data_IF_557618121246
#
_entry.id   IF_557618121246
#
_cell.length_a   1.000
_cell.length_b   1.000
_cell.length_c   1.000
_cell.angle_alpha   90.00
_cell.angle_beta   90.00
_cell.angle_gamma   90.00
#
_symmetry.space_group_name_H-M   'P 1'
#
loop_
_entity.id
_entity.type
_entity.pdbx_description
1 polymer ?
#
# COMPACT_ATOMS: atom_id res chain seq x y z
N UNK A 1 39.66 4.92 16.06
CA UNK A 1 38.46 5.10 15.60
C UNK A 1 37.93 4.18 17.30
N UNK A 2 38.62 3.32 17.42
CA UNK A 2 38.01 2.29 18.90
C UNK A 2 37.92 3.30 19.94
N UNK A 3 39.27 4.07 20.20
CA UNK A 3 39.08 4.90 21.25
C UNK A 3 38.21 6.13 21.27
N UNK A 4 37.91 6.73 19.88
CA UNK A 4 37.09 7.71 19.56
C UNK A 4 35.77 7.47 19.85
N UNK A 5 35.31 6.27 19.83
CA UNK A 5 33.84 5.58 19.93
C UNK A 5 33.62 5.34 21.42
N UNK A 6 34.29 4.64 21.93
CA UNK A 6 34.77 4.81 23.43
C UNK A 6 34.52 6.19 24.19
N UNK A 7 35.13 7.08 23.53
CA UNK A 7 34.95 8.32 24.23
C UNK A 7 33.43 8.66 24.02
N UNK A 8 33.16 8.51 22.92
CA UNK A 8 31.82 9.10 22.58
C UNK A 8 30.49 8.48 23.47
N UNK A 9 30.92 7.39 23.23
CA UNK A 9 29.66 6.57 24.42
C UNK A 9 30.05 6.77 25.75
N UNK A 10 31.07 6.54 26.05
CA UNK A 10 30.87 7.39 27.79
C UNK A 10 30.65 8.65 28.08
N UNK A 11 31.06 9.64 26.99
CA UNK A 11 30.77 11.11 27.11
C UNK A 11 28.79 10.87 26.91
N UNK A 12 28.42 10.65 26.12
CA UNK A 12 27.35 10.25 25.81
C UNK A 12 26.33 9.24 27.32
N UNK A 13 26.75 8.49 27.93
CA UNK A 13 26.52 7.84 28.99
C UNK A 13 26.40 8.94 30.59
N UNK A 14 27.80 9.71 30.20
CA UNK A 14 27.43 10.85 31.37
C UNK A 14 26.54 11.65 31.46
N UNK A 15 25.99 12.38 30.06
CA UNK A 15 24.73 12.71 29.86
C UNK A 15 23.38 11.98 29.98
N UNK A 16 23.40 10.91 30.52
CA UNK A 16 22.20 10.17 31.22
C UNK A 16 21.48 9.42 29.71
N UNK A 17 22.14 9.56 28.63
CA UNK A 17 21.92 8.99 27.32
C UNK A 17 21.97 7.17 27.24
N UNK A 18 20.92 6.82 26.54
CA UNK A 18 21.23 5.26 26.26
C UNK A 18 21.90 5.42 25.00
N UNK A 19 22.96 4.37 24.66
CA UNK A 19 23.86 4.27 23.44
C UNK A 19 23.05 3.09 22.79
N UNK A 20 23.01 3.27 21.94
CA UNK A 20 22.69 2.29 20.66
C UNK A 20 24.33 2.28 19.66
N UNK A 21 24.55 1.22 18.94
CA UNK A 21 25.66 1.16 17.76
C UNK A 21 25.23 0.43 16.44
N UNK A 22 25.55 1.30 15.31
CA UNK A 22 25.96 0.38 14.31
C UNK A 22 26.84 -0.04 14.12
N UNK A 23 26.78 -1.24 13.55
CA UNK A 23 28.57 -1.46 13.23
C UNK A 23 27.82 -1.50 11.24
N UNK A 24 28.00 -0.59 10.94
CA UNK A 24 28.18 -0.28 9.44
C UNK A 24 28.22 -0.94 8.56
N UNK A 25 27.51 -1.67 7.94
CA UNK A 25 28.22 -2.55 6.78
C UNK A 25 28.67 -4.15 7.20
N UNK A 26 27.91 -4.07 8.31
CA UNK A 26 28.87 -5.08 9.08
C UNK A 26 28.38 -6.94 8.13
N UNK A 27 27.44 -6.76 6.87
CA UNK A 27 26.85 -7.80 6.28
C UNK A 27 28.05 -8.17 5.63
N UNK A 28 29.09 -7.08 5.26
CA UNK A 28 30.44 -7.13 4.52
C UNK A 28 32.05 -7.27 5.45
N UNK A 29 31.64 -6.67 6.31
CA UNK A 29 32.47 -6.81 7.29
C UNK A 29 32.44 -8.63 7.43
N UNK A 30 31.26 -9.32 8.61
CA UNK A 30 31.36 -10.41 8.30
C UNK A 30 31.80 -11.71 7.19
N UNK A 31 31.78 -11.16 5.72
CA UNK A 31 31.60 -12.12 4.32
C UNK A 31 33.45 -11.91 4.20
N UNK A 32 33.91 -10.77 4.58
CA UNK A 32 35.09 -10.29 4.24
C UNK A 32 36.74 -10.42 4.86
N UNK A 33 35.92 -9.98 6.48
CA UNK A 33 36.49 -9.83 7.52
C UNK A 33 36.13 -9.92 8.83
N UNK A 34 35.77 -11.26 9.07
CA UNK A 34 34.83 -11.34 10.60
C UNK A 34 35.81 -11.08 11.86
N UNK A 35 37.27 -11.29 11.94
CA UNK A 35 38.22 -10.96 12.53
C UNK A 35 37.85 -9.15 13.25
N UNK A 36 37.77 -8.72 12.30
CA UNK A 36 37.77 -6.89 12.58
C UNK A 36 36.08 -6.89 13.20
N UNK A 37 34.86 -7.59 12.99
CA UNK A 37 33.99 -7.49 13.48
C UNK A 37 33.56 -7.96 14.71
N UNK A 38 34.66 -8.67 15.15
CA UNK A 38 34.94 -9.37 16.65
C UNK A 38 35.39 -8.84 17.56
N UNK A 39 37.01 -7.98 16.73
CA UNK A 39 37.48 -6.98 17.52
C UNK A 39 37.18 -5.82 17.80
N UNK A 40 36.22 -5.27 16.61
CA UNK A 40 35.36 -4.06 17.21
C UNK A 40 34.01 -4.32 18.14
N UNK A 41 33.35 -5.38 18.36
CA UNK A 41 32.74 -5.82 19.27
C UNK A 41 33.35 -6.27 20.49
N UNK A 42 34.15 -6.81 20.80
CA UNK A 42 35.33 -7.06 22.12
C UNK A 42 35.45 -5.88 22.62
N UNK A 43 36.08 -4.74 22.27
CA UNK A 43 36.53 -3.98 22.58
C UNK A 43 35.05 -3.01 22.72
N UNK A 44 33.96 -2.87 22.48
CA UNK A 44 32.94 -2.10 22.65
C UNK A 44 32.15 -2.88 23.41
N UNK A 45 32.15 -4.27 23.85
CA UNK A 45 31.55 -4.71 25.04
C UNK A 45 31.77 -4.63 26.59
N UNK A 46 32.74 -3.99 26.80
CA UNK A 46 33.40 -2.85 27.90
C UNK A 46 32.84 -1.57 28.13
N UNK A 47 31.69 -1.18 27.44
CA UNK A 47 30.72 0.13 27.32
C UNK A 47 29.99 -0.40 27.79
N UNK A 48 29.08 0.68 27.93
CA UNK A 48 27.70 0.65 28.04
C UNK A 48 26.40 0.53 27.22
N UNK A 49 26.83 0.77 26.20
CA UNK A 49 25.96 0.08 24.65
C UNK A 49 25.05 -0.50 25.40
N UNK A 50 23.49 -0.48 24.80
CA UNK A 50 22.42 -1.19 25.21
C UNK A 50 22.34 -2.20 24.18
N UNK A 51 22.39 -1.66 22.44
CA UNK A 51 22.02 -2.36 21.72
C UNK A 51 22.97 -2.68 20.32
N UNK A 52 23.12 -3.71 19.90
CA UNK A 52 24.22 -3.59 18.56
C UNK A 52 22.99 -3.62 17.09
N UNK A 53 23.29 -3.33 16.56
CA UNK A 53 22.66 -3.03 15.17
C UNK A 53 23.42 -3.50 14.14
N UNK A 54 22.98 -5.08 13.75
CA UNK A 54 23.54 -5.43 12.68
C UNK A 54 23.04 -4.90 11.34
N UNK A 55 23.33 -4.39 10.60
CA UNK A 55 22.87 -3.96 9.30
C UNK A 55 23.25 -4.84 8.38
N UNK A 56 22.51 -5.63 7.25
CA UNK A 56 22.42 -5.76 5.85
C UNK A 56 22.67 -4.40 5.10
N UNK A 57 23.76 -3.24 5.13
CA UNK A 57 23.25 -2.18 4.96
C UNK A 57 23.38 -2.34 3.25
N UNK A 58 23.69 -2.62 2.15
CA UNK A 58 23.55 -3.36 0.87
C UNK A 58 22.66 -4.04 0.41
N UNK A 59 21.55 -5.15 1.38
CA UNK A 59 20.77 -6.00 0.73
C UNK A 59 21.51 -7.37 0.38
N UNK A 60 23.11 -7.19 0.97
CA UNK A 60 23.33 -8.59 0.19
C UNK A 60 23.02 -10.05 0.64
N UNK A 61 22.61 -10.05 1.90
CA UNK A 61 22.73 -11.35 2.27
C UNK A 61 21.41 -11.85 1.64
N UNK A 62 21.68 -13.35 1.51
CA UNK A 62 20.70 -14.77 1.79
C UNK A 62 20.61 -14.93 2.95
N UNK A 63 19.22 -15.67 3.53
CA UNK A 63 18.77 -16.18 4.73
C UNK A 63 19.66 -17.31 5.52
N UNK A 64 20.35 -17.72 4.41
CA UNK A 64 21.88 -18.93 4.89
C UNK A 64 22.94 -17.78 5.73
N UNK A 65 23.12 -17.12 5.16
CA UNK A 65 24.33 -16.60 5.03
C UNK A 65 23.83 -15.37 6.47
N UNK A 66 22.92 -14.89 6.45
CA UNK A 66 21.82 -14.17 7.66
C UNK A 66 22.20 -15.45 9.08
N UNK A 67 21.35 -16.71 8.86
CA UNK A 67 21.34 -18.03 10.18
C UNK A 67 22.97 -18.18 10.41
N UNK A 68 24.22 -18.30 9.52
CA UNK A 68 25.51 -18.31 9.65
C UNK A 68 25.83 -17.32 10.74
N UNK A 69 26.11 -15.98 10.38
CA UNK A 69 26.64 -15.13 10.92
C UNK A 69 26.24 -14.54 11.76
N UNK A 70 24.75 -14.33 11.97
CA UNK A 70 24.36 -14.24 13.21
C UNK A 70 24.45 -15.03 14.32
N UNK A 71 24.27 -16.13 14.04
CA UNK A 71 24.77 -16.94 15.34
C UNK A 71 25.97 -16.83 15.45
N UNK A 72 27.13 -16.53 14.80
CA UNK A 72 28.30 -16.43 15.23
C UNK A 72 28.59 -15.35 16.17
N UNK A 73 27.50 -14.62 15.81
CA UNK A 73 27.34 -12.81 16.88
C UNK A 73 26.92 -13.63 17.82
N UNK A 74 25.84 -14.22 17.93
CA UNK A 74 24.88 -14.86 19.23
C UNK A 74 25.88 -15.68 20.25
N UNK A 75 26.18 -16.64 19.83
CA UNK A 75 27.34 -17.41 20.16
C UNK A 75 28.55 -17.10 20.69
N UNK A 76 29.48 -15.75 20.20
CA UNK A 76 30.30 -15.48 20.97
C UNK A 76 29.87 -14.30 22.09
N UNK A 77 28.92 -13.49 21.75
CA UNK A 77 28.33 -12.59 22.60
C UNK A 77 26.89 -12.58 23.24
N UNK A 78 26.46 -13.87 24.25
CA UNK A 78 25.48 -14.55 24.63
C UNK A 78 24.36 -13.21 25.15
N UNK A 79 24.92 -12.50 25.88
CA UNK A 79 24.33 -11.63 26.67
C UNK A 79 24.15 -9.99 26.14
N UNK A 80 24.48 -10.28 25.21
CA UNK A 80 24.42 -8.63 23.86
C UNK A 80 23.25 -9.02 23.11
N UNK A 81 22.52 -7.40 23.06
CA UNK A 81 21.54 -7.67 22.74
C UNK A 81 21.56 -7.03 20.70
N UNK A 82 21.65 -7.97 20.18
CA UNK A 82 21.73 -7.33 18.57
C UNK A 82 20.45 -7.27 17.74
N UNK A 83 20.13 -6.60 17.63
CA UNK A 83 18.88 -5.93 16.17
C UNK A 83 19.65 -6.48 15.16
N UNK A 84 18.47 -6.66 13.95
CA UNK A 84 18.83 -6.72 12.41
C UNK A 84 17.80 -5.80 11.77
N UNK A 85 19.12 -5.31 11.13
CA UNK A 85 18.51 -3.88 10.11
C UNK A 85 18.44 -4.37 8.78
N UNK A 86 17.32 -5.00 7.71
CA UNK A 86 17.80 -5.51 6.28
C UNK A 86 17.45 -4.36 5.29
N UNK A 87 18.40 -4.03 4.90
CA UNK A 87 17.75 -3.66 3.33
C UNK A 87 17.41 -4.62 2.08
N UNK A 88 16.79 -4.17 1.00
CA UNK A 88 15.91 -5.12 0.41
C UNK A 88 15.96 -4.63 -1.20
N UNK A 89 17.26 -5.11 -0.96
CA UNK A 89 18.35 -4.89 -2.73
C UNK A 89 17.79 -6.08 -3.73
N UNK A 90 18.03 -7.29 -2.93
CA UNK A 90 17.71 -8.75 -3.50
C UNK A 90 16.03 -8.87 -3.33
N UNK A 91 15.45 -8.44 -2.58
CA UNK A 91 13.92 -8.44 -2.38
C UNK A 91 14.05 -9.77 -1.37
N UNK A 92 14.80 -9.87 -0.49
CA UNK A 92 15.21 -10.74 0.82
C UNK A 92 15.34 -10.35 1.84
N UNK A 93 14.79 -8.90 2.10
CA UNK A 93 14.88 -8.27 3.72
C UNK A 93 13.94 -8.69 4.54
N UNK A 94 12.68 -9.37 4.08
CA UNK A 94 11.55 -10.18 4.57
C UNK A 94 12.21 -11.18 4.96
N UNK A 95 12.73 -12.35 4.29
CA UNK A 95 13.02 -13.10 4.40
C UNK A 95 14.12 -13.63 5.59
N UNK A 96 14.94 -12.52 5.16
CA UNK A 96 15.79 -12.53 6.14
C UNK A 96 15.94 -11.86 7.72
N UNK A 97 14.47 -10.93 7.48
CA UNK A 97 13.90 -11.18 8.80
C UNK A 97 14.17 -12.31 9.75
N UNK A 98 13.08 -13.45 9.07
CA UNK A 98 12.88 -14.65 9.74
C UNK A 98 14.03 -15.58 9.93
N UNK A 99 15.31 -15.32 9.03
CA UNK A 99 16.27 -15.77 9.46
C UNK A 99 16.86 -15.71 10.52
N UNK A 100 16.76 -14.02 11.14
CA UNK A 100 17.57 -13.12 11.83
C UNK A 100 17.20 -13.97 13.42
N UNK A 101 15.61 -14.12 13.19
CA UNK A 101 14.97 -14.31 14.76
C UNK A 101 15.22 -15.54 14.73
N UNK A 102 15.13 -16.28 13.95
CA UNK A 102 15.72 -18.30 13.99
C UNK A 102 17.32 -18.03 14.50
N UNK A 103 17.58 -17.21 14.42
CA UNK A 103 19.21 -17.24 15.04
C UNK A 103 19.45 -16.21 16.02
N UNK A 104 18.70 -15.91 16.88
CA UNK A 104 18.25 -14.93 18.55
C UNK A 104 18.99 -13.52 18.16
N UNK A 105 18.22 -12.60 16.97
CA UNK A 105 17.92 -11.57 16.92
C UNK A 105 16.80 -11.04 17.85
N UNK A 106 17.03 -10.59 18.75
CA UNK A 106 16.29 -9.64 19.95
C UNK A 106 15.57 -8.12 19.14
N UNK A 107 15.89 -8.10 18.35
CA UNK A 107 15.47 -6.83 17.63
C UNK A 107 15.22 -6.74 16.31
N UNK A 108 14.30 -5.78 15.66
CA UNK A 108 13.97 -5.51 14.30
C UNK A 108 13.74 -4.69 13.65
N UNK A 109 14.47 -3.72 13.02
CA UNK A 109 14.41 -2.88 12.21
C UNK A 109 13.36 -3.00 11.00
N UNK A 110 12.20 -2.23 10.80
CA UNK A 110 11.13 -2.21 9.99
C UNK A 110 10.98 -1.14 9.32
N UNK A 111 10.11 -0.66 8.68
CA UNK A 111 10.00 0.73 8.30
C UNK A 111 8.66 0.50 7.56
N UNK A 112 7.60 1.75 7.51
CA UNK A 112 5.93 1.61 7.22
C UNK A 112 6.08 1.43 5.39
N UNK A 113 5.29 0.56 4.94
CA UNK A 113 5.63 0.50 3.41
C UNK A 113 7.01 -0.19 2.97
N UNK A 114 7.90 -0.41 3.41
CA UNK A 114 9.31 -1.01 3.38
C UNK A 114 10.14 0.49 2.57
N UNK A 115 9.77 1.44 2.91
CA UNK A 115 10.66 2.85 2.49
C UNK A 115 11.85 2.66 3.23
N UNK A 116 12.87 3.19 2.21
CA UNK A 116 14.37 3.48 2.54
C UNK A 116 15.01 4.12 1.15
N UNK A 117 16.23 4.26 1.33
CA UNK A 117 17.67 3.46 0.51
C UNK A 117 17.09 2.91 -0.56
N UNK A 118 17.40 3.06 -1.93
CA UNK A 118 17.14 2.11 -2.93
C UNK A 118 16.46 1.36 -3.30
N UNK A 119 15.70 0.03 -2.74
CA UNK A 119 15.11 -0.58 -2.80
C UNK A 119 14.33 -0.70 -1.75
N UNK A 120 14.54 0.22 -0.46
CA UNK A 120 14.19 0.12 0.93
C UNK A 120 13.97 -0.88 1.82
N UNK A 121 13.84 -1.17 2.82
CA UNK A 121 13.85 -1.77 4.11
C UNK A 121 12.93 -3.01 4.42
N UNK A 122 13.03 -4.00 5.20
CA UNK A 122 11.71 -4.79 5.51
C UNK A 122 10.44 -4.02 5.74
N UNK A 123 9.18 -4.62 5.14
CA UNK A 123 8.16 -3.69 5.77
C UNK A 123 7.12 -3.86 6.55
N UNK A 124 7.04 -3.49 7.33
CA UNK A 124 6.54 -3.67 8.68
C UNK A 124 5.26 -4.45 9.13
N UNK A 125 4.43 -4.43 7.89
CA UNK A 125 3.11 -5.35 7.35
C UNK A 125 3.80 -6.60 7.42
N UNK A 126 4.82 -7.14 6.66
CA UNK A 126 5.01 -8.14 6.12
C UNK A 126 5.80 -8.66 7.04
N UNK A 127 6.72 -7.97 8.54
CA UNK A 127 7.29 -8.87 9.31
C UNK A 127 6.51 -8.98 10.02
N UNK A 128 5.36 -7.88 10.89
CA UNK A 128 4.56 -8.77 11.90
C UNK A 128 3.36 -9.66 11.30
N UNK A 129 3.18 -9.56 10.26
CA UNK A 129 2.10 -11.29 10.11
C UNK A 129 3.28 -12.34 10.16
N UNK A 130 4.61 -11.80 9.51
CA UNK A 130 5.60 -13.11 9.68
C UNK A 130 5.85 -13.79 11.05
N UNK A 131 6.07 -12.87 12.28
CA UNK A 131 6.37 -12.74 13.27
C UNK A 131 4.94 -13.23 14.30
N UNK A 132 3.74 -13.34 13.71
CA UNK A 132 2.76 -13.43 14.39
C UNK A 132 2.19 -15.43 13.90
N UNK A 133 2.25 -15.15 12.82
CA UNK A 133 1.93 -16.77 11.84
C UNK A 133 3.35 -17.87 12.11
N UNK A 134 4.12 -17.94 12.20
CA UNK A 134 5.56 -18.61 11.72
C UNK A 134 6.29 -18.50 13.27
N UNK A 135 6.27 -17.26 14.49
CA UNK A 135 6.70 -17.34 15.52
C UNK A 135 5.34 -17.04 16.68
N UNK A 136 4.34 -17.27 16.35
CA UNK A 136 3.63 -17.15 18.13
C UNK A 136 3.95 -15.49 18.08
N UNK A 137 4.35 -14.60 17.95
CA UNK A 137 5.44 -14.04 18.78
C UNK A 137 3.77 -12.65 19.04
N UNK A 138 3.61 -12.42 20.43
CA UNK A 138 3.10 -11.52 20.88
C UNK A 138 3.86 -10.11 20.91
N UNK A 139 3.11 -8.80 19.65
CA UNK A 139 3.30 -7.60 19.71
C UNK A 139 2.15 -6.99 20.02
N UNK A 140 2.78 -5.68 20.38
CA UNK A 140 1.61 -4.58 20.67
C UNK A 140 1.13 -3.83 19.34
N UNK A 141 1.59 -4.72 18.06
CA UNK A 141 0.96 -3.75 16.83
C UNK A 141 -0.30 -4.32 16.67
N UNK A 142 -1.21 -3.12 16.45
CA UNK A 142 -2.60 -3.37 15.78
C UNK A 142 -2.53 -3.61 14.28
N UNK A 143 -2.93 -4.93 14.06
CA UNK A 143 -2.85 -5.33 12.58
C UNK A 143 -4.18 -4.84 11.36
N UNK A 144 -5.14 -4.48 12.56
CA UNK A 144 -6.33 -4.00 11.71
C UNK A 144 -5.76 -2.29 11.51
N UNK A 145 -4.90 -1.57 12.09
CA UNK A 145 -4.36 -0.36 11.52
C UNK A 145 -3.01 -0.12 10.60
N UNK A 146 -2.43 -1.42 10.31
CA UNK A 146 -1.65 -1.70 9.49
C UNK A 146 -2.11 -0.89 8.21
N UNK A 147 -3.36 -0.80 7.42
CA UNK A 147 -3.85 -0.44 6.07
C UNK A 147 -3.51 1.39 6.39
N UNK A 148 -4.34 1.97 7.35
CA UNK A 148 -4.43 3.43 8.09
C UNK A 148 -3.12 3.94 7.94
N UNK A 149 -2.03 2.99 8.28
CA UNK A 149 -0.49 4.05 8.71
C UNK A 149 0.02 3.96 7.47
N UNK A 150 -0.11 3.26 6.79
CA UNK A 150 0.47 3.05 5.40
C UNK A 150 0.15 4.05 4.54
N UNK A 151 -1.01 4.17 4.54
CA UNK A 151 -1.80 5.45 3.40
C UNK A 151 -1.26 6.84 4.13
N UNK A 152 -1.33 6.94 5.33
CA UNK A 152 -1.09 8.03 5.74
C UNK A 152 0.50 8.26 5.40
N UNK A 153 1.46 7.49 5.11
CA UNK A 153 2.99 7.27 4.74
C UNK A 153 3.24 7.52 3.59
N UNK A 154 2.10 6.63 2.72
CA UNK A 154 2.22 7.00 1.49
C UNK A 154 1.66 8.47 0.54
N UNK A 155 0.66 9.19 1.78
CA UNK A 155 0.66 10.46 1.24
C UNK A 155 1.46 11.54 1.62
N UNK A 156 2.27 11.50 2.64
CA UNK A 156 2.81 12.17 3.16
C UNK A 156 4.68 12.27 2.33
N UNK A 157 4.51 10.78 2.17
CA UNK A 157 6.42 10.92 1.20
C UNK A 157 6.09 10.42 -0.26
N UNK A 158 4.88 10.79 -0.90
CA UNK A 158 4.21 10.89 -1.86
C UNK A 158 4.89 9.46 -2.66
N UNK A 159 5.04 8.98 -2.33
CA UNK A 159 5.59 7.33 -3.08
C UNK A 159 4.54 6.19 -2.61
N UNK A 160 3.66 6.31 -3.92
CA UNK A 160 2.72 5.06 -4.10
C UNK A 160 2.38 3.81 -3.21
N UNK A 161 1.77 3.12 -2.88
CA UNK A 161 1.86 2.00 -2.51
C UNK A 161 1.12 1.09 -3.78
N UNK A 162 2.52 0.23 -4.23
CA UNK A 162 1.63 -0.68 -5.31
C UNK A 162 1.04 -1.79 -5.42
N UNK A 163 -0.26 -1.19 -5.88
CA UNK A 163 -1.62 -2.52 -5.84
C UNK A 163 -0.99 -3.96 -5.33
N UNK A 164 -0.05 -4.76 -5.62
CA UNK A 164 0.25 -5.94 -5.19
C UNK A 164 0.96 -6.39 -4.01
N UNK A 165 1.73 -4.99 -3.39
CA UNK A 165 2.39 -4.79 -2.25
C UNK A 165 1.59 -6.01 -1.20
N UNK A 166 2.22 -6.45 -0.21
CA UNK A 166 2.15 -7.91 0.55
C UNK A 166 1.08 -6.84 1.57
N UNK A 167 -0.15 -7.03 2.42
CA UNK A 167 -0.84 -6.84 3.28
C UNK A 167 -1.69 -5.60 2.95
N UNK A 168 -0.77 -4.10 2.26
CA UNK A 168 -1.30 -3.22 2.26
C UNK A 168 -1.82 -2.46 0.88
N UNK A 169 -1.20 -3.37 -0.02
CA UNK A 169 -1.75 -2.95 -1.51
C UNK A 169 -2.98 -3.17 -1.66
N UNK A 170 -3.67 -2.67 -2.72
CA UNK A 170 -5.07 -2.33 -3.14
C UNK A 170 -5.72 -3.64 -3.55
N UNK A 171 -4.83 -4.90 -4.28
CA UNK A 171 -5.52 -5.59 -4.83
C UNK A 171 -4.96 -7.19 -4.14
N UNK A 172 -4.26 -6.63 -3.14
CA UNK A 172 -3.73 -8.12 -2.10
C UNK A 172 -4.77 -9.20 -1.37
N UNK A 173 -6.14 -8.81 -1.51
CA UNK A 173 -7.32 -8.99 -0.50
C UNK A 173 -8.46 -9.61 -2.26
N UNK A 174 -7.97 -9.38 -3.12
CA UNK A 174 -9.11 -9.39 -4.49
C UNK A 174 -8.52 -10.43 -5.24
N UNK A 175 -9.74 -11.27 -4.96
CA UNK A 175 -9.91 -12.90 -5.67
C UNK A 175 -10.67 -12.76 -7.14
N UNK A 176 -9.25 -13.09 -8.36
CA UNK A 176 -9.89 -12.83 -9.79
C UNK A 176 -10.48 -13.49 -10.12
N UNK A 177 -10.38 -14.94 -10.21
CA UNK A 177 -10.24 -16.48 -10.87
C UNK A 177 -12.05 -16.63 -10.35
N UNK A 178 -12.78 -16.99 -10.99
CA UNK A 178 -13.91 -17.48 -10.80
C UNK A 178 -14.11 -18.38 -9.75
N UNK A 179 -13.57 -19.58 -10.22
CA UNK A 179 -13.32 -20.62 -9.67
C UNK A 179 -12.30 -20.47 -7.92
N UNK A 180 -11.75 -19.58 -7.62
CA UNK A 180 -11.46 -19.24 -6.42
C UNK A 180 -12.54 -18.78 -5.72
N UNK A 181 -13.94 -17.42 -6.04
CA UNK A 181 -14.68 -17.40 -5.47
C UNK A 181 -15.65 -18.62 -5.03
N UNK A 182 -16.09 -19.28 -6.35
CA UNK A 182 -16.59 -20.47 -5.99
C UNK A 182 -16.56 -21.35 -5.13
N UNK A 183 -15.02 -21.61 -4.86
CA UNK A 183 -14.30 -22.50 -3.50
C UNK A 183 -14.25 -21.14 -2.57
N UNK A 184 -14.34 -20.40 -2.23
CA UNK A 184 -14.38 -19.29 -1.10
C UNK A 184 -15.97 -19.63 -0.70
N UNK A 185 -16.79 -19.46 -1.42
CA UNK A 185 -18.29 -19.93 -0.80
C UNK A 185 -18.79 -21.06 -0.92
N UNK A 186 -17.81 -22.41 -1.07
CA UNK A 186 -18.16 -23.77 -0.41
C UNK A 186 -17.71 -24.05 0.75
N UNK A 187 -16.67 -23.71 1.08
CA UNK A 187 -15.35 -24.30 2.28
C UNK A 187 -14.56 -23.42 2.50
N UNK A 188 -14.06 -21.97 2.15
CA UNK A 188 -13.16 -21.33 2.10
C UNK A 188 -11.99 -22.05 1.85
N UNK A 189 -11.84 -22.28 0.23
CA UNK A 189 -10.34 -23.59 -0.10
C UNK A 189 -9.52 -23.03 -0.42
N UNK A 190 -9.63 -21.59 -0.40
CA UNK A 190 -8.61 -20.96 -0.81
C UNK A 190 -8.10 -19.96 0.04
N UNK A 191 -8.16 -20.25 1.37
CA UNK A 191 -8.08 -19.27 2.59
C UNK A 191 -6.69 -19.04 2.77
N UNK A 192 -5.76 -18.38 3.26
CA UNK A 192 -4.52 -18.45 4.00
C UNK A 192 -4.59 -17.92 5.46
N UNK A 193 -3.88 -17.72 5.86
CA UNK A 193 -3.84 -17.20 7.31
C UNK A 193 -3.87 -15.70 7.85
N UNK A 194 -3.94 -14.79 6.23
CA UNK A 194 -3.32 -13.72 6.26
C UNK A 194 -5.27 -13.31 5.78
N UNK A 195 -5.99 -13.54 6.35
CA UNK A 195 -7.32 -13.14 6.54
C UNK A 195 -7.72 -11.63 6.15
N UNK A 196 -8.42 -11.06 5.30
CA UNK A 196 -8.37 -9.47 5.40
C UNK A 196 -8.90 -9.06 6.62
N UNK A 197 -10.00 -9.59 7.17
CA UNK A 197 -10.39 -8.75 8.45
C UNK A 197 -9.48 -8.41 9.68
N UNK A 198 -8.23 -9.27 9.80
CA UNK A 198 -7.22 -9.25 10.57
C UNK A 198 -6.53 -7.57 10.13
N UNK A 199 -6.39 -7.24 9.12
CA UNK A 199 -5.78 -6.00 8.68
C UNK A 199 -6.97 -4.87 8.36
N UNK A 200 -8.24 -5.17 8.64
CA UNK A 200 -9.04 -3.80 8.83
C UNK A 200 -9.65 -3.84 7.26
N UNK A 201 -9.64 -4.85 6.36
CA UNK A 201 -9.58 -5.36 5.26
C UNK A 201 -11.11 -6.05 4.95
N UNK A 202 -11.72 -6.31 3.58
CA UNK A 202 -12.84 -7.09 3.33
C UNK A 202 -11.99 -7.81 2.06
N UNK A 203 -12.78 -9.08 2.26
CA UNK A 203 -12.31 -9.85 0.37
C UNK A 203 -12.96 -9.11 -0.82
N UNK A 204 -12.67 -8.97 -1.73
CA UNK A 204 -13.22 -8.36 -2.95
C UNK A 204 -13.08 -9.05 -4.65
N UNK A 205 -13.47 -9.04 -4.91
CA UNK A 205 -14.00 -10.03 -6.21
C UNK A 205 -13.94 -9.11 -7.87
N UNK A 206 -12.71 -9.41 -8.59
CA UNK A 206 -12.48 -8.52 -9.50
C UNK A 206 -13.60 -8.71 -10.74
N UNK A 207 -13.91 -7.28 -10.79
CA UNK A 207 -14.43 -7.12 -11.96
C UNK A 207 -13.73 -7.00 -13.45
N UNK A 208 -13.70 -7.89 -14.33
CA UNK A 208 -13.11 -7.82 -15.27
C UNK A 208 -13.26 -8.67 -16.79
N UNK A 209 -12.15 -9.17 -17.70
CA UNK A 209 -12.34 -10.22 -18.32
C UNK A 209 -12.05 -11.38 -17.90
N UNK A 210 -11.89 -12.19 -16.68
CA UNK A 210 -11.83 -13.19 -16.04
C UNK A 210 -12.93 -13.24 -15.16
N UNK A 211 -13.55 -12.57 -14.61
CA UNK A 211 -14.43 -12.78 -13.94
C UNK A 211 -15.79 -13.51 -14.79
N UNK A 212 -16.07 -14.65 -13.92
CA UNK A 212 -16.76 -15.41 -13.71
C UNK A 212 -18.31 -14.69 -13.60
N UNK A 213 -19.50 -16.21 -13.48
CA UNK A 213 -21.30 -15.14 -12.98
C UNK A 213 -21.18 -15.29 -11.47
N UNK A 214 -19.82 -15.97 -10.97
CA UNK A 214 -19.64 -16.14 -9.21
C UNK A 214 -19.34 -14.40 -8.84
N UNK A 215 -17.86 -14.01 -9.34
CA UNK A 215 -17.79 -12.73 -8.92
C UNK A 215 -18.61 -11.29 -8.95
N UNK A 216 -19.65 -11.81 -9.99
CA UNK A 216 -20.24 -10.48 -10.52
C UNK A 216 -21.61 -10.76 -9.62
N UNK A 217 -21.91 -11.96 -9.38
CA UNK A 217 -23.10 -12.17 -8.42
C UNK A 217 -22.84 -11.85 -6.84
N UNK A 218 -21.18 -12.38 -6.48
CA UNK A 218 -21.09 -11.79 -5.12
C UNK A 218 -20.96 -10.08 -5.09
N UNK A 219 -20.47 -9.38 -5.87
CA UNK A 219 -20.34 -8.33 -5.70
C UNK A 219 -21.75 -7.57 -5.54
N UNK A 220 -22.69 -7.94 -6.61
CA UNK A 220 -24.00 -7.67 -7.14
C UNK A 220 -25.07 -7.93 -5.44
N UNK A 221 -24.60 -9.15 -5.28
CA UNK A 221 -25.12 -9.37 -3.53
C UNK A 221 -24.76 -8.15 -2.26
N UNK A 222 -23.55 -8.26 -2.27
CA UNK A 222 -22.63 -6.80 -1.17
C UNK A 222 -23.51 -5.56 -1.76
N UNK A 223 -24.04 -5.02 -2.88
CA UNK A 223 -24.92 -4.06 -3.20
C UNK A 223 -26.17 -3.92 -2.67
N UNK A 224 -27.03 -5.25 -2.43
CA UNK A 224 -27.95 -5.52 -2.40
C UNK A 224 -29.19 -5.54 -3.67
N UNK A 225 -28.11 -5.89 -5.09
CA UNK A 225 -28.48 -6.05 -5.91
C UNK A 225 -28.48 -7.37 -6.53
N UNK A 226 -30.33 -7.94 -6.69
CA UNK A 226 -29.98 -9.27 -7.03
C UNK A 226 -31.05 -9.74 -8.85
N UNK A 227 -30.19 -10.29 -9.70
CA UNK A 227 -30.32 -10.32 -11.14
C UNK A 227 -30.97 -11.54 -11.13
N UNK A 228 -32.15 -12.03 -12.60
CA UNK A 228 -31.94 -12.87 -13.12
C UNK A 228 -31.00 -13.72 -13.86
N UNK A 229 -31.57 -14.80 -14.39
CA UNK A 229 -30.34 -15.32 -15.02
C UNK A 229 -30.31 -14.74 -16.31
N UNK A 230 -31.02 -14.19 -17.25
CA UNK A 230 -30.85 -13.55 -18.58
C UNK A 230 -30.24 -12.34 -18.31
N UNK A 231 -30.62 -11.33 -16.90
CA UNK A 231 -29.98 -10.38 -16.75
C UNK A 231 -28.63 -10.46 -16.38
N UNK A 232 -28.33 -11.30 -15.57
CA UNK A 232 -26.56 -11.80 -14.87
C UNK A 232 -25.79 -12.11 -16.33
N UNK A 233 -26.31 -12.57 -17.03
CA UNK A 233 -25.63 -12.96 -18.30
C UNK A 233 -25.10 -11.65 -19.08
N UNK A 234 -26.15 -11.16 -19.54
CA UNK A 234 -26.25 -9.34 -20.15
C UNK A 234 -25.22 -8.83 -19.58
N UNK A 235 -25.30 -8.91 -18.16
CA UNK A 235 -24.60 -8.07 -17.36
C UNK A 235 -23.05 -8.30 -17.15
N UNK A 236 -22.57 -9.91 -17.43
CA UNK A 236 -21.23 -10.35 -17.50
C UNK A 236 -20.72 -10.21 -18.80
N UNK A 237 -21.57 -10.38 -19.76
CA UNK A 237 -20.86 -10.18 -21.47
C UNK A 237 -20.27 -8.75 -20.88
N UNK A 238 -21.14 -7.85 -20.85
CA UNK A 238 -20.89 -6.11 -20.82
C UNK A 238 -19.38 -6.07 -20.24
N UNK A 239 -18.88 -6.87 -18.96
CA UNK A 239 -18.21 -6.34 -18.10
C UNK A 239 -16.83 -7.13 -18.54
N UNK A 240 -17.28 -8.44 -18.98
CA UNK A 240 -16.09 -9.06 -20.34
C UNK A 240 -15.49 -7.75 -21.25
N UNK A 241 -16.34 -7.64 -21.80
CA UNK A 241 -16.21 -6.50 -22.89
C UNK A 241 -15.20 -5.52 -22.80
N UNK A 242 -15.66 -4.97 -21.37
CA UNK A 242 -14.84 -3.54 -20.54
C UNK A 242 -13.43 -3.98 -20.82
N UNK A 243 -13.59 -5.39 -19.36
CA UNK A 243 -12.34 -5.90 -19.33
C UNK A 243 -11.54 -5.82 -20.57
N UNK A 244 -11.80 -6.64 -21.79
CA UNK A 244 -11.32 -6.49 -23.10
C UNK A 244 -10.48 -5.50 -23.40
N UNK A 245 -10.97 -4.51 -23.55
CA UNK A 245 -10.51 -2.92 -23.57
C UNK A 245 -9.96 -2.54 -22.72
N UNK A 246 -9.68 -3.15 -21.39
CA UNK A 246 -8.77 -2.73 -20.70
C UNK A 246 -9.06 -2.14 -19.41
N UNK A 247 -10.14 -1.57 -19.08
CA UNK A 247 -11.44 -0.80 -18.93
C UNK A 247 -11.30 -1.13 -17.15
N UNK A 248 -10.45 -0.47 -16.06
CA UNK A 248 -10.57 -1.43 -15.01
C UNK A 248 -12.14 -0.97 -14.65
N UNK A 249 -13.22 -2.04 -14.38
CA UNK A 249 -14.31 -2.43 -13.85
C UNK A 249 -13.97 -2.53 -12.09
N UNK A 250 -15.32 -1.37 -11.43
CA UNK A 250 -14.70 -1.46 -9.94
C UNK A 250 -16.59 -2.03 -9.56
N UNK A 251 -16.41 -1.99 -8.23
CA UNK A 251 -18.03 -2.15 -7.64
C UNK A 251 -18.90 -1.46 -7.77
N UNK A 252 -18.08 -0.52 -7.70
CA UNK A 252 -19.49 1.44 -7.84
C UNK A 252 -19.86 1.42 -9.28
N UNK A 253 -18.81 0.75 -10.21
CA UNK A 253 -19.69 0.47 -11.71
C UNK A 253 -20.75 0.27 -11.44
N UNK A 254 -21.05 -1.47 -11.27
CA UNK A 254 -22.05 -2.14 -11.27
C UNK A 254 -23.29 -1.42 -11.46
N UNK A 255 -23.87 -0.79 -11.02
CA UNK A 255 -25.57 -0.13 -10.95
C UNK A 255 -25.61 0.93 -11.74
N UNK A 256 -24.47 1.38 -12.36
CA UNK A 256 -24.79 1.91 -13.58
C UNK A 256 -24.37 0.97 -14.94
N UNK A 257 -23.38 -0.35 -14.71
CA UNK A 257 -23.31 -1.02 -15.71
C UNK A 257 -25.13 -1.92 -15.81
N UNK A 258 -25.45 -2.54 -14.95
CA UNK A 258 -26.63 -3.04 -14.81
C UNK A 258 -27.79 -1.87 -15.18
N UNK A 259 -28.02 -0.66 -14.93
CA UNK A 259 -28.88 0.28 -15.45
C UNK A 259 -28.34 0.13 -17.12
N UNK A 260 -27.14 0.40 -17.79
CA UNK A 260 -27.14 0.67 -19.41
C UNK A 260 -27.92 -0.53 -20.13
N UNK A 261 -27.01 -2.04 -19.28
CA UNK A 261 -27.58 -2.79 -19.92
C UNK A 261 -29.15 -3.55 -20.07
N UNK A 262 -30.02 -3.27 -19.13
CA UNK A 262 -31.54 -3.43 -18.96
C UNK A 262 -32.05 -2.81 -19.29
N UNK A 263 -31.80 -1.41 -19.50
CA UNK A 263 -32.45 -0.72 -19.89
C UNK A 263 -33.81 -0.08 -19.12
N UNK A 264 -33.41 0.03 -17.52
CA UNK A 264 -34.64 -0.13 -16.22
C UNK A 264 -33.49 0.74 -15.44
N UNK A 265 -34.12 1.80 -15.04
CA UNK A 265 -33.54 2.62 -14.46
C UNK A 265 -33.38 2.20 -12.88
N UNK A 266 -32.43 1.40 -12.83
CA UNK A 266 -32.41 0.77 -11.51
C UNK A 266 -31.93 1.62 -10.43
N UNK A 267 -31.15 3.16 -10.82
CA UNK A 267 -31.05 4.24 -10.09
C UNK A 267 -31.81 5.36 -10.90
N UNK A 268 -32.37 5.78 -9.61
CA UNK A 268 -33.40 7.28 -9.58
C UNK A 268 -31.81 8.03 -10.00
N UNK A 269 -31.56 8.93 -11.10
CA UNK A 269 -30.60 9.84 -11.06
C UNK A 269 -30.98 11.40 -10.45
N UNK A 270 -30.91 11.13 -9.04
CA UNK A 270 -30.94 12.26 -8.65
C UNK A 270 -30.18 13.76 -9.24
N UNK A 271 -29.30 13.90 -9.07
CA UNK A 271 -28.46 14.65 -10.13
C UNK A 271 -28.18 14.29 -11.36
N UNK A 272 -28.38 15.05 -12.23
CA UNK A 272 -27.91 14.76 -13.60
C UNK A 272 -27.25 16.02 -14.26
N UNK A 273 -25.59 15.88 -14.73
CA UNK A 273 -25.07 17.03 -15.85
C UNK A 273 -25.71 16.91 -16.87
N UNK A 274 -26.29 18.39 -17.10
CA UNK A 274 -26.75 18.73 -18.68
C UNK A 274 -25.94 19.19 -19.65
N UNK A 275 -24.37 19.88 -18.80
CA UNK A 275 -23.47 20.61 -20.04
C UNK A 275 -22.64 20.95 -19.14
N UNK A 276 -21.50 20.92 -19.36
CA UNK A 276 -20.14 21.77 -18.71
C UNK A 276 -19.31 22.30 -20.23
N UNK A 277 -18.55 23.52 -19.87
CA UNK A 277 -17.85 23.98 -20.61
C UNK A 277 -16.54 24.38 -19.41
N UNK A 278 -14.88 23.51 -19.77
CA UNK A 278 -14.15 24.08 -19.42
C UNK A 278 -12.93 24.57 -20.32
N UNK A 279 -12.03 25.72 -19.52
CA UNK A 279 -11.67 26.96 -20.33
C UNK A 279 -10.33 26.83 -19.46
N UNK A 280 -9.19 26.34 -20.62
CA UNK A 280 -7.77 26.20 -20.05
C UNK A 280 -7.13 27.62 -21.35
N UNK A 281 -6.66 28.33 -20.59
CA UNK A 281 -5.66 29.50 -21.03
C UNK A 281 -4.10 29.36 -20.61
N UNK A 282 -3.14 29.85 -21.44
CA UNK A 282 -2.13 29.72 -21.17
C UNK A 282 -2.15 31.11 -20.05
N UNK A 283 -1.38 30.94 -18.97
CA UNK A 283 -1.13 32.53 -17.87
C UNK A 283 -2.30 33.02 -16.79
N UNK A 284 -3.47 31.93 -17.28
CA UNK A 284 -5.04 32.12 -16.28
C UNK A 284 -5.20 30.70 -16.08
N UNK A 285 -6.06 31.14 -14.63
CA UNK A 285 -6.50 29.92 -13.73
C UNK A 285 -7.49 29.18 -14.77
N UNK A 286 -7.54 27.89 -14.79
CA UNK A 286 -8.46 27.22 -15.27
C UNK A 286 -10.08 27.47 -14.62
N UNK A 287 -11.19 27.87 -15.41
CA UNK A 287 -12.77 28.21 -15.35
C UNK A 287 -13.40 27.08 -15.79
N UNK A 288 -14.22 26.22 -14.75
CA UNK A 288 -15.34 25.56 -15.49
C UNK A 288 -16.72 26.19 -15.30
N UNK A 289 -17.43 26.14 -16.39
CA UNK A 289 -19.26 26.47 -16.01
C UNK A 289 -19.66 25.13 -16.06
N UNK A 290 -20.85 24.75 -15.16
CA UNK A 290 -21.48 23.60 -15.71
C UNK A 290 -23.11 23.61 -15.07
N UNK A 291 -24.05 22.78 -15.95
CA UNK A 291 -25.54 22.95 -15.35
C UNK A 291 -25.85 21.30 -15.61
N UNK A 292 -26.27 21.67 -13.86
CA UNK A 292 -26.86 20.16 -13.41
C UNK A 292 -28.35 19.99 -13.22
N UNK A 293 -28.77 19.18 -13.18
CA UNK A 293 -30.41 19.12 -12.69
C UNK A 293 -30.64 18.15 -11.70
N UNK A 294 -30.97 18.60 -10.43
CA UNK A 294 -31.20 18.02 -9.30
C UNK A 294 -32.82 18.20 -9.08
N UNK A 295 -33.53 17.17 -8.63
CA UNK A 295 -34.84 16.86 -8.61
C UNK A 295 -35.78 17.25 -9.28
N UNK A 296 -34.84 17.34 -10.77
CA UNK A 296 -35.50 18.31 -11.99
C UNK A 296 -35.93 19.92 -11.65
N UNK A 297 -34.97 20.13 -11.34
CA UNK A 297 -34.81 21.66 -10.88
C UNK A 297 -33.42 21.98 -11.59
N UNK A 298 -32.98 22.62 -12.29
CA UNK A 298 -31.66 23.36 -12.97
C UNK A 298 -31.01 24.18 -12.12
N UNK A 299 -29.84 24.15 -12.09
CA UNK A 299 -28.49 24.58 -11.38
C UNK A 299 -27.54 25.19 -12.37
N UNK A 300 -26.87 26.41 -12.29
CA UNK A 300 -25.54 26.93 -13.01
C UNK A 300 -24.96 27.33 -12.19
N UNK A 301 -23.51 27.23 -11.67
CA UNK A 301 -22.35 27.71 -11.92
C UNK A 301 -21.11 27.38 -12.52
N UNK A 302 -20.31 28.43 -11.83
CA UNK A 302 -18.81 28.96 -12.49
C UNK A 302 -18.21 29.09 -11.21
N UNK A 303 -16.69 28.09 -11.49
CA UNK A 303 -15.66 28.34 -10.66
C UNK A 303 -14.54 28.10 -11.65
N UNK A 304 -13.50 29.51 -10.55
CA UNK A 304 -11.91 28.70 -11.26
C UNK A 304 -11.29 28.40 -10.35
N UNK A 305 -10.19 27.05 -10.42
CA UNK A 305 -9.28 26.23 -10.04
C UNK A 305 -7.95 26.36 -10.06
N UNK A 306 -7.08 25.57 -9.41
CA UNK A 306 -5.78 25.39 -9.74
C UNK A 306 -5.35 24.68 -10.98
N UNK A 307 -6.71 23.74 -11.41
CA UNK A 307 -6.61 23.02 -12.30
C UNK A 307 -8.08 22.57 -13.17
N UNK A 308 -7.78 22.33 -14.22
CA UNK A 308 -9.57 22.01 -14.86
C UNK A 308 -10.25 20.94 -14.22
N UNK A 309 -9.97 20.24 -13.43
CA UNK A 309 -10.63 19.15 -12.53
C UNK A 309 -10.50 20.25 -11.13
N UNK A 310 -10.02 20.45 -10.72
CA UNK A 310 -10.42 21.26 -9.14
C UNK A 310 -11.51 22.76 -9.44
N UNK A 311 -11.49 23.20 -10.88
CA UNK A 311 -12.13 24.09 -11.41
C UNK A 311 -13.74 23.88 -11.38
N UNK A 312 -13.85 22.67 -12.18
CA UNK A 312 -15.24 21.84 -12.08
C UNK A 312 -15.68 21.36 -10.76
N UNK A 313 -14.96 20.76 -9.76
CA UNK A 313 -15.67 20.22 -8.57
C UNK A 313 -15.76 21.46 -8.10
N UNK A 314 -14.70 22.88 -8.01
CA UNK A 314 -15.68 23.80 -6.84
C UNK A 314 -16.40 24.49 -7.67
N UNK A 315 -17.04 24.45 -8.80
CA UNK A 315 -18.27 24.75 -9.38
C UNK A 315 -19.28 23.94 -8.93
N UNK A 316 -19.21 22.75 -8.87
CA UNK A 316 -20.29 21.52 -8.04
C UNK A 316 -20.17 21.55 -6.94
N UNK A 317 -19.24 22.17 -5.54
CA UNK A 317 -19.20 22.33 -4.57
C UNK A 317 -20.34 23.37 -4.27
N UNK A 318 -20.16 24.57 -5.09
CA UNK A 318 -20.85 25.94 -4.69
C UNK A 318 -22.47 25.02 -5.29
N UNK A 319 -23.11 24.42 -5.73
CA UNK A 319 -24.42 24.64 -6.42
C UNK A 319 -24.98 23.19 -5.09
N UNK A 320 -23.41 22.43 -4.85
CA UNK A 320 -24.12 21.36 -3.60
C UNK A 320 -24.49 22.23 -2.08
N UNK A 321 -23.48 23.42 -2.09
CA UNK A 321 -23.76 24.14 -0.75
C UNK A 321 -25.25 24.83 -0.87
N UNK A 322 -25.10 25.56 -2.11
CA UNK A 322 -26.46 26.56 -2.28
C UNK A 322 -27.59 25.80 -1.92
N UNK A 323 -27.93 24.71 -3.07
CA UNK A 323 -29.35 24.18 -3.07
C UNK A 323 -29.56 22.81 -1.83
N UNK A 324 -28.31 21.94 -1.42
CA UNK A 324 -28.47 21.00 -0.40
C UNK A 324 -28.13 21.41 0.99
N UNK A 325 -27.62 22.41 1.29
CA UNK A 325 -27.16 22.58 2.22
C UNK A 325 -26.09 21.96 3.45
N UNK A 326 -25.58 21.13 2.27
CA UNK A 326 -24.61 19.82 2.23
C UNK A 326 -23.20 19.69 2.11
N UNK A 327 -22.30 19.44 3.02
CA UNK A 327 -21.07 19.42 2.43
C UNK A 327 -20.55 18.40 1.31
N UNK A 328 -20.00 19.37 0.43
CA UNK A 328 -19.97 17.74 -0.88
C UNK A 328 -18.73 16.81 -0.59
N UNK A 329 -19.30 15.57 -0.72
CA UNK A 329 -17.89 14.16 -0.56
C UNK A 329 -16.70 15.05 -0.75
N UNK A 330 -15.69 14.42 0.01
CA UNK A 330 -14.14 14.27 -0.08
C UNK A 330 -13.77 13.65 -1.05
N UNK A 331 -13.12 13.86 -2.07
CA UNK A 331 -12.16 13.03 -3.11
C UNK A 331 -10.95 12.45 -2.22
N UNK A 332 -11.20 11.00 -2.41
CA UNK A 332 -10.25 10.03 -1.42
C UNK A 332 -9.38 9.62 -2.44
N UNK A 333 -9.69 9.88 -3.92
CA UNK A 333 -8.53 9.28 -5.12
C UNK A 333 -8.99 9.56 -6.43
N UNK A 334 -8.04 10.19 -6.99
CA UNK A 334 -7.81 10.74 -8.62
C UNK A 334 -6.84 10.19 -9.63
N UNK A 335 -6.97 9.17 -10.40
CA UNK A 335 -6.31 8.63 -11.18
C UNK A 335 -7.23 9.08 -12.43
N UNK A 336 -6.12 9.98 -13.84
CA UNK A 336 -6.26 9.58 -15.10
C UNK A 336 -5.25 8.52 -15.80
N UNK A 337 -6.42 7.89 -16.62
CA UNK A 337 -5.57 6.71 -17.23
C UNK A 337 -5.83 7.14 -18.43
N UNK A 338 -4.44 7.23 -19.66
CA UNK A 338 -4.77 7.44 -20.98
C UNK A 338 -4.66 6.00 -21.47
N UNK A 339 -5.91 5.86 -22.32
CA UNK A 339 -6.09 4.04 -22.88
C UNK A 339 -5.06 3.96 -23.80
N UNK A 340 -4.37 4.99 -24.65
CA UNK A 340 -3.83 4.99 -26.33
C UNK A 340 -2.54 5.19 -25.62
N UNK A 341 -1.13 4.19 -25.84
CA UNK A 341 -0.14 4.01 -25.49
C UNK A 341 0.99 4.99 -26.65
N UNK A 342 0.66 5.15 -27.73
CA UNK A 342 1.37 6.15 -28.88
C UNK A 342 0.75 7.62 -28.29
N UNK A 343 0.14 7.95 -28.01
CA UNK A 343 0.57 8.86 -27.19
C UNK A 343 1.51 9.19 -25.61
N UNK A 344 2.60 8.81 -26.32
CA UNK A 344 3.78 9.20 -24.99
C UNK A 344 3.87 10.43 -24.85
N UNK A 345 3.31 11.09 -23.91
CA UNK A 345 3.91 12.29 -22.98
C UNK A 345 5.32 12.29 -23.16
N UNK A 346 6.15 13.00 -24.46
CA UNK A 346 7.41 12.98 -24.04
C UNK A 346 7.34 14.72 -23.88
N UNK A 347 6.40 15.65 -23.37
CA UNK A 347 5.94 16.61 -22.83
C UNK A 347 6.60 16.72 -21.51
N UNK A 348 7.77 17.72 -21.08
CA UNK A 348 8.11 17.14 -19.67
C UNK A 348 7.39 19.22 -19.85
N UNK A 349 7.36 19.51 -18.39
CA UNK A 349 6.65 20.21 -18.05
C UNK A 349 7.17 21.49 -18.71
N UNK A 350 8.26 21.74 -19.43
CA UNK A 350 9.26 22.63 -20.73
C UNK A 350 8.84 22.99 -21.77
N UNK A 351 7.57 22.18 -22.09
CA UNK A 351 6.69 21.66 -23.65
C UNK A 351 5.72 22.01 -23.09
N UNK A 352 4.99 22.74 -22.08
CA UNK A 352 3.55 22.80 -22.01
C UNK A 352 3.11 24.42 -21.70
#
# INVERSE_FOLDING_TARGET
HIEDIIGVVNYANEQDMEVNIYLEDWSNGMKDSPEYVFQMVDALMHTNIKRYMLPDTLGVLNPLQVIEYMRKMVKRYPHAHFDFHPHNDYDLAVSNVLAAVLSGAKGLHTTINGLGERAGNAPLSSVQAILKDHFNAITNIDEGRLNEVSRVVESYSGIAIPANKPIVGENVFTQVAGVHADGDNKSNLYCNDLLPERFGRKREYALGKNSGKANIRKNLEDLGLTLDEDSMRKVTERIIELGDKKELVTQEDLPYIVSDVLKHGVMNEKVKLKTYIVNLAYGLKPMATLKIEINGQEYEESSSGDGQYDAFVRALRKIYKVTLGRKFPMLTNYAVTVSYTHLRAHETPEHL
#
